data_IF_226963971049
#
_entry.id   IF_226963971049
#
_cell.length_a   1.000
_cell.length_b   1.000
_cell.length_c   1.000
_cell.angle_alpha   90.00
_cell.angle_beta   90.00
_cell.angle_gamma   90.00
#
_symmetry.space_group_name_H-M   'P 1'
#
loop_
_entity.id
_entity.type
_entity.pdbx_description
1 polymer ?
#
# COMPACT_ATOMS: atom_id res chain seq x y z
N UNK A 1 33.92 10.92 -2.70
CA UNK A 1 33.33 9.75 -2.62
C UNK A 1 32.25 9.51 -1.60
N UNK A 2 33.09 10.05 -0.29
CA UNK A 2 32.00 9.81 1.23
C UNK A 2 30.63 10.64 1.02
N UNK A 3 30.72 11.88 0.33
CA UNK A 3 29.40 12.80 -0.03
C UNK A 3 28.46 12.05 -0.96
N UNK A 4 28.83 11.52 -1.75
CA UNK A 4 27.73 10.81 -2.92
C UNK A 4 27.25 9.61 -2.04
N UNK A 5 27.80 8.65 -1.27
CA UNK A 5 27.46 7.65 -0.93
C UNK A 5 26.04 7.77 0.64
N UNK A 6 26.33 9.50 0.91
CA UNK A 6 25.52 10.18 2.22
C UNK A 6 23.75 9.97 0.78
N UNK A 7 24.17 11.10 -0.21
CA UNK A 7 23.00 11.17 -0.51
C UNK A 7 22.32 10.05 -1.30
N UNK A 8 22.63 9.18 -1.60
CA UNK A 8 22.03 7.89 -2.08
C UNK A 8 21.49 7.37 -0.69
N UNK A 9 22.16 7.18 0.06
CA UNK A 9 21.42 6.78 1.54
C UNK A 9 20.07 7.83 2.02
N UNK A 10 19.84 8.87 1.70
CA UNK A 10 18.73 9.69 1.68
C UNK A 10 17.84 9.50 1.10
N UNK A 11 18.46 9.77 -0.48
CA UNK A 11 17.60 9.26 -1.69
C UNK A 11 16.65 8.01 -1.05
N UNK A 12 17.32 6.66 -0.43
CA UNK A 12 16.64 5.79 -0.49
C UNK A 12 15.64 5.76 0.83
N UNK A 13 15.61 6.27 1.38
CA UNK A 13 14.77 6.39 2.62
C UNK A 13 13.43 7.37 2.65
N UNK A 14 13.87 8.56 1.51
CA UNK A 14 12.82 9.55 1.42
C UNK A 14 12.34 8.31 0.24
N UNK A 15 12.45 7.51 -0.94
CA UNK A 15 11.53 6.70 -1.55
C UNK A 15 11.02 5.85 -0.67
N UNK A 16 11.32 5.24 0.59
CA UNK A 16 10.80 4.44 1.61
C UNK A 16 9.03 4.79 1.56
N UNK A 17 9.64 6.25 2.40
CA UNK A 17 8.70 7.02 2.91
C UNK A 17 7.53 7.47 2.04
N UNK A 18 8.00 8.07 1.24
CA UNK A 18 6.78 8.46 0.14
C UNK A 18 5.89 7.19 -0.63
N UNK A 19 6.43 6.40 -0.50
CA UNK A 19 5.77 5.14 -1.48
C UNK A 19 4.69 4.36 -0.09
N UNK A 20 5.40 4.26 1.16
CA UNK A 20 3.93 4.16 2.34
C UNK A 20 2.70 5.03 2.47
N UNK A 21 3.62 6.38 2.34
CA UNK A 21 2.45 7.30 2.48
C UNK A 21 1.31 7.48 0.95
N UNK A 22 2.17 7.25 -0.04
CA UNK A 22 1.34 6.99 -1.14
C UNK A 22 0.21 6.17 -1.32
N UNK A 23 1.04 4.82 -0.84
CA UNK A 23 0.16 3.23 -1.04
C UNK A 23 -1.24 3.80 0.50
N UNK A 24 -0.95 4.74 1.44
CA UNK A 24 -2.00 4.68 2.65
C UNK A 24 -3.27 5.83 1.81
N UNK A 25 -2.65 7.02 1.13
CA UNK A 25 -3.41 7.54 0.33
C UNK A 25 -4.18 7.15 -0.71
N UNK A 26 -3.40 6.50 -1.15
CA UNK A 26 -4.26 5.55 -2.70
C UNK A 26 -5.24 5.02 -2.28
N UNK A 27 -5.04 3.86 -1.12
CA UNK A 27 -5.97 2.70 -0.44
C UNK A 27 -7.00 3.81 -0.03
N UNK A 28 -7.13 5.31 0.76
CA UNK A 28 -8.22 5.77 1.00
C UNK A 28 -8.64 6.40 0.00
N UNK A 29 -8.33 7.10 -0.76
CA UNK A 29 -9.04 7.47 -2.01
C UNK A 29 -10.26 6.41 -2.95
N UNK A 30 -9.35 4.94 -2.85
CA UNK A 30 -10.00 4.13 -3.72
C UNK A 30 -11.37 3.65 -3.03
N UNK A 31 -11.21 3.75 -1.48
CA UNK A 31 -12.50 3.43 -0.65
C UNK A 31 -13.55 4.73 -0.96
N UNK A 32 -12.80 5.95 -0.88
CA UNK A 32 -14.00 7.24 -1.16
C UNK A 32 -14.59 7.09 -2.08
N UNK A 33 -13.64 6.64 -3.40
CA UNK A 33 -14.30 6.58 -4.98
C UNK A 33 -15.39 5.54 -4.49
N UNK A 34 -15.41 4.35 -4.34
CA UNK A 34 -15.94 3.42 -4.31
C UNK A 34 -17.61 3.20 -3.48
N UNK A 35 -17.47 3.44 -2.08
CA UNK A 35 -18.30 4.51 -0.77
C UNK A 35 -19.60 5.11 -2.03
N UNK A 36 -19.39 6.45 -2.64
CA UNK A 36 -19.62 7.42 -3.55
C UNK A 36 -20.53 6.71 -4.43
N UNK A 37 -19.46 5.94 -5.44
CA UNK A 37 -20.03 4.83 -6.43
C UNK A 37 -21.17 4.34 -5.90
N UNK A 38 -20.89 2.96 -5.12
CA UNK A 38 -22.22 2.40 -4.34
C UNK A 38 -23.29 2.64 -3.94
N UNK A 39 -22.84 3.74 -3.08
CA UNK A 39 -23.88 4.75 -2.47
C UNK A 39 -24.75 5.62 -3.35
N UNK A 40 -24.50 6.04 -4.62
CA UNK A 40 -24.90 6.61 -5.62
C UNK A 40 -26.08 4.86 -6.37
N UNK A 41 -25.51 4.25 -6.40
CA UNK A 41 -26.35 3.26 -7.42
C UNK A 41 -27.23 2.40 -5.98
N UNK A 42 -27.24 2.63 -5.04
CA UNK A 42 -27.92 1.72 -3.66
C UNK A 42 -29.20 2.68 -3.51
N UNK A 43 -29.09 4.14 -3.45
CA UNK A 43 -29.94 5.46 -3.77
C UNK A 43 -30.87 5.20 -4.64
N UNK A 44 -30.19 5.48 -5.66
CA UNK A 44 -31.47 5.11 -7.12
C UNK A 44 -31.71 3.93 -7.51
N UNK A 45 -31.27 2.80 -7.12
CA UNK A 45 -32.60 1.38 -6.89
C UNK A 45 -33.25 1.69 -5.88
N UNK A 46 -33.33 1.96 -4.60
CA UNK A 46 -34.19 2.21 -3.70
C UNK A 46 -35.34 3.04 -4.29
N UNK A 47 -34.80 4.40 -4.80
CA UNK A 47 -36.13 5.22 -5.47
C UNK A 47 -36.55 4.29 -6.78
N UNK A 48 -35.42 3.79 -7.68
CA UNK A 48 -36.91 2.34 -8.54
C UNK A 48 -37.88 1.69 -7.73
N UNK A 49 -37.24 0.91 -7.03
CA UNK A 49 -37.77 0.24 -6.10
C UNK A 49 -39.29 0.98 -5.77
N UNK A 50 -39.32 1.84 -5.13
CA UNK A 50 -40.15 2.47 -4.49
C UNK A 50 -41.28 2.68 -5.73
N UNK A 51 -41.08 2.98 -6.71
CA UNK A 51 -41.83 3.50 -7.52
C UNK A 51 -42.54 2.64 -8.20
N UNK A 52 -41.19 1.17 -8.34
CA UNK A 52 -41.89 0.17 -8.94
C UNK A 52 -42.08 -1.12 -8.11
N UNK A 53 -42.36 -1.66 -7.44
CA UNK A 53 -42.41 -2.60 -6.61
C UNK A 53 -41.89 -3.84 -7.63
N UNK A 54 -42.57 -4.17 -8.40
CA UNK A 54 -43.11 -5.73 -9.26
C UNK A 54 -42.03 -6.05 -9.98
N UNK A 55 -41.26 -4.75 -9.95
CA UNK A 55 -39.80 -4.70 -10.93
C UNK A 55 -38.40 -4.93 -9.79
N UNK A 56 -38.47 -5.24 -8.42
CA UNK A 56 -37.59 -5.21 -7.51
C UNK A 56 -36.59 -6.24 -7.66
N UNK A 57 -36.74 -7.31 -8.26
CA UNK A 57 -35.72 -8.74 -8.42
C UNK A 57 -34.70 -7.97 -9.51
N UNK A 58 -35.21 -7.21 -11.15
CA UNK A 58 -34.68 -6.72 -12.15
C UNK A 58 -33.55 -5.57 -11.44
N UNK A 59 -34.09 -4.57 -10.83
CA UNK A 59 -33.38 -3.29 -10.06
C UNK A 59 -32.53 -3.82 -9.27
N UNK A 60 -32.31 -5.02 -8.56
CA UNK A 60 -31.56 -5.90 -7.49
C UNK A 60 -30.66 -6.29 -8.34
N UNK A 61 -31.25 -6.85 -9.31
CA UNK A 61 -29.79 -7.94 -10.11
C UNK A 61 -29.05 -6.80 -11.28
N UNK A 62 -29.41 -5.89 -11.37
CA UNK A 62 -28.39 -4.40 -11.85
C UNK A 62 -27.77 -3.62 -11.02
N UNK A 63 -28.44 -3.33 -10.03
CA UNK A 63 -27.83 -2.87 -8.67
C UNK A 63 -26.53 -3.76 -8.28
N UNK A 64 -26.79 -4.76 -8.24
CA UNK A 64 -25.54 -5.58 -7.72
C UNK A 64 -24.50 -5.85 -8.70
N UNK A 65 -25.06 -5.93 -10.05
CA UNK A 65 -24.41 -6.20 -11.34
C UNK A 65 -23.29 -5.30 -11.16
N UNK A 66 -23.64 -3.69 -10.85
CA UNK A 66 -23.00 -2.66 -11.58
C UNK A 66 -21.85 -2.14 -10.29
N UNK A 67 -22.64 -2.49 -8.67
CA UNK A 67 -22.11 -2.41 -7.61
C UNK A 67 -20.91 -3.56 -7.48
N UNK A 68 -20.89 -4.46 -8.23
CA UNK A 68 -19.51 -5.51 -8.17
C UNK A 68 -18.53 -5.08 -9.21
N UNK A 69 -19.22 -4.08 -10.08
CA UNK A 69 -18.08 -4.08 -11.31
C UNK A 69 -16.98 -2.65 -10.61
N UNK A 70 -18.17 -1.65 -9.80
CA UNK A 70 -17.45 -0.36 -8.72
C UNK A 70 -16.85 -1.61 -8.14
N UNK A 71 -16.93 -2.12 -7.35
CA UNK A 71 -16.05 -2.62 -6.20
C UNK A 71 -14.67 -3.46 -7.16
N UNK A 72 -14.83 -4.41 -7.98
CA UNK A 72 -13.56 -4.76 -8.72
C UNK A 72 -12.94 -3.70 -9.11
N UNK A 73 -13.04 -2.54 -9.54
CA UNK A 73 -11.83 -1.50 -9.94
C UNK A 73 -11.42 -0.98 -8.46
N UNK A 74 -12.41 -1.16 -7.33
CA UNK A 74 -11.63 -0.15 -5.99
C UNK A 74 -10.80 -1.49 -5.55
N UNK A 75 -10.90 -2.35 -5.41
CA UNK A 75 -9.99 -4.10 -5.20
C UNK A 75 -9.02 -3.61 -5.99
N UNK A 76 -8.94 -3.76 -7.06
CA UNK A 76 -7.65 -3.55 -8.10
C UNK A 76 -7.10 -2.23 -7.77
N UNK A 77 -7.10 -1.34 -7.24
CA UNK A 77 -6.40 0.07 -6.80
C UNK A 77 -6.24 -0.74 -5.51
N UNK A 78 -7.14 -1.05 -4.28
CA UNK A 78 -6.67 -1.57 -3.12
C UNK A 78 -5.27 -2.62 -3.05
N UNK A 79 -5.13 -3.59 -4.15
CA UNK A 79 -4.04 -4.76 -4.61
C UNK A 79 -3.29 -4.00 -4.64
N UNK A 80 -3.10 -3.03 -5.75
CA UNK A 80 -1.72 -2.32 -6.27
C UNK A 80 -0.81 -1.90 -4.51
N UNK A 81 -1.81 -0.84 -3.88
CA UNK A 81 -1.04 -0.16 -2.56
C UNK A 81 -0.69 -1.12 -2.10
N UNK A 82 -1.73 -2.03 -1.68
CA UNK A 82 -0.79 -3.56 -0.83
C UNK A 82 0.06 -3.84 -1.42
N UNK A 83 0.24 -4.32 -2.47
CA UNK A 83 1.36 -4.83 -3.28
C UNK A 83 2.67 -3.78 -2.98
N UNK A 84 2.54 -2.51 -3.17
CA UNK A 84 3.20 -1.68 -2.75
C UNK A 84 4.04 -1.24 -1.34
N UNK A 85 3.05 -1.52 -0.62
CA UNK A 85 3.52 -1.87 0.98
C UNK A 85 4.20 -3.05 1.49
N UNK A 86 3.56 -4.18 0.65
CA UNK A 86 4.69 -5.40 0.82
C UNK A 86 5.78 -5.58 0.48
N UNK A 87 6.01 -4.92 -0.95
CA UNK A 87 7.05 -4.94 -1.51
C UNK A 87 8.39 -3.69 -0.41
N UNK A 88 7.52 -2.91 -0.23
CA UNK A 88 8.60 -1.94 0.51
C UNK A 88 8.80 -2.93 1.65
N UNK A 89 8.42 -3.22 2.86
CA UNK A 89 8.33 -3.93 3.80
C UNK A 89 9.76 -4.99 3.40
N UNK A 90 8.83 -6.33 2.85
CA UNK A 90 9.67 -7.05 2.07
C UNK A 90 11.12 -6.99 1.57
N UNK A 91 11.62 -5.88 1.39
CA UNK A 91 13.14 -5.17 1.27
C UNK A 91 13.76 -4.46 2.53
N UNK A 92 12.91 -4.40 3.31
CA UNK A 92 13.36 -4.00 4.67
C UNK A 92 13.58 -5.52 5.81
N UNK A 93 12.73 -6.31 5.47
CA UNK A 93 12.79 -7.53 6.03
C UNK A 93 14.19 -8.64 5.80
N UNK A 94 14.22 -8.12 4.49
CA UNK A 94 15.65 -8.87 3.93
C UNK A 94 16.68 -7.89 4.15
N UNK A 95 16.81 -6.84 4.38
CA UNK A 95 17.93 -5.86 5.04
C UNK A 95 17.93 -6.08 6.27
N UNK A 96 17.02 -6.54 6.89
CA UNK A 96 16.78 -6.77 8.24
C UNK A 96 17.52 -8.43 8.80
N UNK A 97 17.90 -8.90 7.69
CA UNK A 97 17.88 -10.63 7.45
C UNK A 97 18.90 -11.06 8.59
N UNK A 98 19.78 -12.31 8.60
CA UNK A 98 20.42 -12.64 10.03
C UNK A 98 21.83 -12.43 9.59
N UNK A 99 21.77 -12.59 7.79
CA UNK A 99 23.29 -12.08 6.83
C UNK A 99 24.06 -10.72 7.28
N UNK A 100 22.72 -9.76 7.47
CA UNK A 100 22.94 -7.87 7.55
C UNK A 100 23.42 -8.05 9.11
N UNK A 101 22.58 -8.81 9.93
CA UNK A 101 22.87 -9.01 11.52
C UNK A 101 24.45 -9.25 11.74
N UNK A 102 24.71 -10.58 11.01
CA UNK A 102 25.94 -11.17 11.06
C UNK A 102 27.50 -9.78 10.31
N UNK A 103 26.98 -9.15 9.71
CA UNK A 103 27.91 -8.43 8.92
C UNK A 103 27.84 -7.48 9.72
N UNK A 104 27.09 -6.91 10.46
CA UNK A 104 27.42 -5.57 11.27
C UNK A 104 27.90 -6.08 12.74
N UNK A 105 27.64 -7.13 13.58
CA UNK A 105 28.43 -7.90 14.10
C UNK A 105 29.82 -7.92 14.06
N UNK A 106 30.34 -8.68 12.90
CA UNK A 106 31.31 -8.56 12.67
C UNK A 106 32.79 -7.43 12.06
N UNK A 107 31.38 -6.26 11.30
CA UNK A 107 32.29 -4.69 11.30
C UNK A 107 32.49 -4.37 12.31
N UNK A 108 31.63 -3.97 13.81
CA UNK A 108 31.97 -3.92 15.10
C UNK A 108 33.10 -4.11 15.64
N UNK A 109 33.39 -5.65 15.94
CA UNK A 109 34.57 -6.42 16.38
C UNK A 109 36.09 -6.12 15.26
N UNK A 110 35.85 -5.80 13.92
CA UNK A 110 37.02 -4.91 13.23
C UNK A 110 37.04 -3.38 14.13
N UNK A 111 36.53 -2.74 14.11
CA UNK A 111 36.21 -0.91 14.64
C UNK A 111 36.90 -1.20 16.11
N UNK A 112 36.76 -2.59 16.99
CA UNK A 112 37.11 -2.22 17.94
C UNK A 112 38.37 -3.20 18.27
N UNK A 113 38.75 -3.97 17.40
CA UNK A 113 40.45 -4.19 16.81
C UNK A 113 41.33 -3.10 16.97
N UNK A 114 40.59 -2.44 15.94
CA UNK A 114 40.94 -1.43 14.84
C UNK A 114 41.43 -0.36 16.13
N UNK A 115 40.76 0.24 17.20
CA UNK A 115 40.68 0.73 18.41
C UNK A 115 42.05 0.67 19.44
N UNK A 116 41.82 -0.83 19.80
CA UNK A 116 42.96 -1.30 20.35
C UNK A 116 44.41 -1.86 19.80
N UNK A 117 44.46 -1.66 18.65
CA UNK A 117 45.97 -1.20 17.82
C UNK A 117 46.53 -0.13 17.66
N UNK A 118 45.53 1.26 17.83
CA UNK A 118 46.32 2.79 17.48
C UNK A 118 46.18 3.24 18.78
N UNK A 119 46.53 2.72 20.16
CA UNK A 119 46.67 3.41 21.35
C UNK A 119 48.10 2.74 21.60
#
# INVERSE_FOLDING_TARGET
>A
MLMGLLSLAEGYSSLVTNGIMGAGIGAGLAAVGAGIGIGRIGGSACEAIARQPEASGDVRGTMLLTAALVEGVALFGLVICILVYFSINGVFVELSGPEVFQANEALKALEDAAKAAGG
#
